data_IF_563876383048
#
_entry.id   IF_563876383048
#
_cell.length_a   1.000
_cell.length_b   1.000
_cell.length_c   1.000
_cell.angle_alpha   90.00
_cell.angle_beta   90.00
_cell.angle_gamma   90.00
#
_symmetry.space_group_name_H-M   'P 1'
#
loop_
_entity.id
_entity.type
_entity.pdbx_description
1 polymer ?
#
# COMPACT_ATOMS: atom_id res chain seq x y z
N UNK A 1 -40.16 -14.82 31.02
CA UNK A 1 -38.99 -14.47 29.59
C UNK A 1 -39.53 -12.85 29.51
N UNK A 2 -38.47 -12.18 29.72
CA UNK A 2 -38.98 -10.79 29.92
C UNK A 2 -37.33 -9.82 30.21
N UNK A 3 -36.79 -10.05 29.93
CA UNK A 3 -35.47 -9.23 30.58
C UNK A 3 -34.57 -8.62 29.16
N UNK A 4 -35.20 -8.59 27.81
CA UNK A 4 -34.12 -8.25 26.73
C UNK A 4 -34.35 -7.13 26.10
N UNK A 5 -36.20 -6.43 26.68
CA UNK A 5 -36.23 -5.14 26.05
C UNK A 5 -35.69 -4.46 26.07
N UNK A 6 -34.60 -3.85 27.11
CA UNK A 6 -33.87 -2.63 27.28
C UNK A 6 -32.35 -2.64 26.80
N UNK A 7 -31.76 -4.01 26.49
CA UNK A 7 -30.62 -4.17 25.72
C UNK A 7 -30.35 -3.24 24.14
N UNK A 8 -31.65 -3.29 23.56
CA UNK A 8 -31.56 -3.08 22.15
C UNK A 8 -31.50 -1.52 22.33
N UNK A 9 -32.02 -0.22 22.81
CA UNK A 9 -32.22 0.83 23.04
C UNK A 9 -30.31 0.98 23.32
N UNK A 10 -29.97 -0.02 24.74
CA UNK A 10 -28.72 0.57 25.09
C UNK A 10 -27.54 0.08 23.98
N UNK A 11 -27.67 -0.61 23.51
CA UNK A 11 -26.69 -0.96 22.43
C UNK A 11 -26.51 -0.09 20.67
N UNK A 12 -28.21 0.24 20.80
CA UNK A 12 -28.13 1.67 19.74
C UNK A 12 -27.60 2.78 20.39
N UNK A 13 -27.71 3.19 21.37
CA UNK A 13 -27.00 3.96 22.07
C UNK A 13 -25.48 4.30 22.15
N UNK A 14 -24.86 2.94 22.46
CA UNK A 14 -23.65 2.52 22.12
C UNK A 14 -23.04 2.72 20.77
N UNK A 15 -23.59 1.80 20.06
CA UNK A 15 -23.24 2.13 18.57
C UNK A 15 -23.42 3.63 17.99
N UNK A 16 -24.35 4.37 18.28
CA UNK A 16 -24.21 5.91 17.76
C UNK A 16 -23.15 6.64 18.67
N UNK A 17 -22.77 6.12 19.91
CA UNK A 17 -21.63 6.74 20.56
C UNK A 17 -20.05 6.44 19.96
N UNK A 18 -19.89 5.11 19.29
CA UNK A 18 -18.89 4.68 18.67
C UNK A 18 -18.48 4.90 17.24
N UNK A 19 -19.95 5.52 16.83
CA UNK A 19 -20.16 6.02 15.56
C UNK A 19 -19.57 7.38 15.37
N UNK A 20 -20.05 8.25 16.37
CA UNK A 20 -19.53 9.74 16.82
C UNK A 20 -17.39 9.75 16.82
N UNK A 21 -17.17 8.38 17.61
CA UNK A 21 -15.45 8.26 18.19
C UNK A 21 -14.59 7.49 16.71
N UNK A 22 -15.52 6.81 15.84
CA UNK A 22 -15.01 6.17 14.67
C UNK A 22 -14.20 7.43 13.86
N UNK A 23 -12.74 7.59 13.50
CA UNK A 23 -12.23 8.43 12.46
C UNK A 23 -12.76 7.75 11.18
N UNK A 24 -12.72 8.85 10.38
CA UNK A 24 -13.32 9.03 8.82
C UNK A 24 -12.74 7.53 8.11
N UNK A 25 -13.62 7.22 7.31
CA UNK A 25 -13.27 5.63 6.22
C UNK A 25 -11.95 5.68 5.32
N UNK A 26 -10.83 5.47 5.92
CA UNK A 26 -9.67 5.71 4.91
C UNK A 26 -10.34 5.15 3.38
N UNK A 27 -9.92 6.35 2.51
CA UNK A 27 -10.65 5.78 0.98
C UNK A 27 -9.82 4.68 0.33
N UNK A 28 -10.51 3.71 -0.36
CA UNK A 28 -9.57 2.35 -1.01
C UNK A 28 -8.40 2.87 -1.94
N UNK A 29 -7.13 2.16 -1.95
CA UNK A 29 -6.21 2.68 -3.05
C UNK A 29 -6.44 1.87 -4.07
N UNK A 30 -6.40 2.69 -4.74
CA UNK A 30 -6.05 2.01 -6.73
C UNK A 30 -5.00 1.83 -7.04
N UNK A 31 -3.97 0.80 -6.85
CA UNK A 31 -2.64 0.35 -7.26
C UNK A 31 -2.24 0.89 -8.68
N UNK A 32 -3.51 0.80 -9.65
CA UNK A 32 -3.40 1.91 -10.63
C UNK A 32 -3.10 2.87 -10.85
N UNK A 33 -3.64 3.17 -9.99
CA UNK A 33 -3.84 5.25 -10.17
C UNK A 33 -2.56 6.18 -10.36
N UNK A 34 -1.04 5.42 -9.95
CA UNK A 34 0.22 5.46 -10.33
C UNK A 34 1.34 4.37 -10.15
N UNK A 35 2.54 5.00 -10.73
CA UNK A 35 4.22 4.28 -11.54
C UNK A 35 4.54 4.39 -9.90
N UNK A 36 4.20 5.06 -8.86
CA UNK A 36 5.16 5.23 -7.79
C UNK A 36 4.09 6.08 -6.65
N UNK A 37 4.23 5.69 -5.48
CA UNK A 37 3.59 5.89 -4.24
C UNK A 37 4.83 6.61 -3.24
N UNK A 38 4.13 7.29 -2.58
CA UNK A 38 4.74 7.63 -0.90
C UNK A 38 4.16 7.12 0.45
N UNK A 39 4.48 6.34 1.38
CA UNK A 39 4.05 5.84 2.25
C UNK A 39 4.66 6.51 3.45
N UNK A 40 3.02 7.10 3.71
CA UNK A 40 2.54 8.24 5.46
C UNK A 40 2.66 6.88 6.25
N UNK A 41 2.71 7.45 7.41
CA UNK A 41 2.44 6.62 8.60
C UNK A 41 1.59 6.61 9.67
N UNK A 42 1.27 8.21 9.53
CA UNK A 42 -0.04 8.82 10.31
C UNK A 42 -0.72 9.79 9.29
N UNK A 43 -1.60 9.33 9.05
CA UNK A 43 -2.56 7.85 8.77
C UNK A 43 -1.69 6.63 8.28
N UNK A 44 -1.52 5.69 8.53
CA UNK A 44 -1.26 4.64 7.10
C UNK A 44 -1.74 4.91 6.00
N UNK A 45 -0.91 5.09 5.26
CA UNK A 45 -1.60 5.89 3.34
C UNK A 45 -0.33 5.38 2.44
N UNK A 46 -1.03 5.18 1.69
CA UNK A 46 -0.58 4.97 0.13
C UNK A 46 -0.39 6.74 -0.54
N UNK A 47 0.12 7.95 -1.12
CA UNK A 47 -0.33 8.66 -1.50
C UNK A 47 0.52 8.57 -3.22
N UNK A 48 0.09 8.72 -4.41
CA UNK A 48 0.73 8.98 -5.69
C UNK A 48 0.92 9.95 -5.92
N UNK A 49 2.34 9.25 -6.46
CA UNK A 49 2.89 10.48 -7.03
C UNK A 49 2.44 10.80 -8.62
N UNK A 50 2.38 11.60 -8.99
CA UNK A 50 1.28 11.93 -10.20
C UNK A 50 2.93 12.19 -11.37
N UNK A 51 3.99 12.71 -10.52
CA UNK A 51 5.42 13.33 -12.27
C UNK A 51 6.30 12.33 -10.93
N UNK A 52 6.82 11.29 -11.27
CA UNK A 52 8.18 10.73 -10.95
C UNK A 52 9.23 11.03 -11.73
N UNK A 53 10.30 12.11 -10.65
CA UNK A 53 11.39 12.84 -11.27
C UNK A 53 12.66 11.48 -11.01
N UNK A 54 12.32 10.92 -12.71
CA UNK A 54 13.24 9.65 -13.11
C UNK A 54 14.12 9.95 -14.22
N UNK A 55 15.14 9.50 -14.39
CA UNK A 55 16.30 9.34 -15.44
C UNK A 55 15.58 8.05 -16.54
N UNK A 56 15.37 8.42 -18.08
CA UNK A 56 14.83 7.13 -18.54
C UNK A 56 15.79 6.06 -18.33
N UNK A 57 15.44 5.13 -18.69
CA UNK A 57 17.08 3.39 -18.28
C UNK A 57 17.59 3.67 -19.59
N UNK A 58 17.13 3.64 -20.58
CA UNK A 58 17.75 3.85 -22.30
C UNK A 58 19.11 5.24 -21.93
N UNK A 59 18.92 6.17 -20.91
CA UNK A 59 20.56 6.77 -20.57
C UNK A 59 21.38 6.49 -20.15
N UNK A 60 21.01 5.27 -19.28
CA UNK A 60 21.87 4.54 -18.44
C UNK A 60 22.88 3.71 -19.33
N UNK A 61 24.75 4.05 -19.04
CA UNK A 61 25.35 3.11 -20.18
C UNK A 61 26.05 2.42 -18.92
N UNK A 62 26.48 1.03 -19.27
CA UNK A 62 27.29 0.28 -19.04
C UNK A 62 26.29 -0.69 -17.89
N UNK A 63 25.06 -0.51 -17.34
CA UNK A 63 24.59 -0.87 -16.72
C UNK A 63 23.90 -2.29 -17.05
N UNK A 64 23.85 -2.53 -18.18
CA UNK A 64 23.04 -3.44 -19.06
C UNK A 64 22.80 -4.77 -17.95
N UNK A 65 24.07 -5.21 -18.25
CA UNK A 65 24.12 -6.32 -17.05
C UNK A 65 23.61 -6.64 -15.79
N UNK A 66 23.54 -5.28 -14.84
CA UNK A 66 23.03 -5.22 -13.54
C UNK A 66 21.75 -5.20 -13.33
N UNK A 67 21.26 -4.59 -15.02
CA UNK A 67 19.33 -3.82 -15.00
C UNK A 67 19.21 -5.30 -15.37
N UNK A 68 19.37 -5.99 -15.97
CA UNK A 68 18.70 -7.43 -16.85
C UNK A 68 19.03 -8.17 -15.75
N UNK A 69 19.83 -8.41 -15.05
CA UNK A 69 20.06 -9.49 -13.37
C UNK A 69 19.07 -8.78 -12.42
N UNK A 70 18.60 -7.46 -12.39
CA UNK A 70 17.34 -6.99 -11.25
C UNK A 70 16.34 -7.31 -12.06
N UNK A 71 16.22 -7.29 -13.17
CA UNK A 71 14.84 -7.51 -13.90
C UNK A 71 14.35 -9.32 -13.81
N UNK A 72 15.30 -10.12 -13.80
CA UNK A 72 15.31 -11.45 -13.80
C UNK A 72 14.95 -11.49 -12.71
N UNK A 73 15.91 -11.03 -11.58
CA UNK A 73 15.69 -11.89 -10.16
C UNK A 73 14.05 -11.21 -9.63
N UNK A 74 13.44 -9.75 -10.05
CA UNK A 74 12.27 -9.22 -10.10
C UNK A 74 11.21 -10.08 -10.36
N UNK A 75 11.46 -10.69 -11.68
CA UNK A 75 10.41 -11.25 -12.77
C UNK A 75 10.00 -13.00 -11.35
N UNK A 76 10.88 -13.12 -11.55
CA UNK A 76 10.80 -14.66 -10.58
C UNK A 76 10.24 -14.93 -9.41
N UNK A 77 10.17 -13.29 -8.80
CA UNK A 77 9.77 -12.97 -7.33
C UNK A 77 8.38 -13.23 -7.36
N UNK A 78 8.06 -12.23 -8.52
CA UNK A 78 6.86 -12.34 -9.01
C UNK A 78 5.78 -13.35 -9.49
N UNK A 79 6.83 -14.55 -10.11
CA UNK A 79 6.34 -15.68 -10.18
C UNK A 79 6.19 -16.89 -9.01
N UNK A 80 6.31 -16.28 -7.43
CA UNK A 80 6.64 -16.68 -6.47
C UNK A 80 8.10 -17.58 -6.57
N UNK A 81 8.84 -17.52 -7.03
CA UNK A 81 10.36 -18.40 -6.92
C UNK A 81 11.19 -17.49 -5.81
N UNK A 82 11.67 -17.85 -5.29
CA UNK A 82 13.15 -17.31 -4.13
C UNK A 82 13.73 -16.48 -4.95
N UNK A 83 13.95 -15.22 -4.89
CA UNK A 83 14.06 -14.28 -5.71
C UNK A 83 13.60 -12.82 -4.73
N UNK A 84 14.10 -12.66 -3.67
CA UNK A 84 13.46 -11.69 -2.70
C UNK A 84 14.79 -10.29 -2.54
N UNK A 85 15.75 -10.85 -2.77
CA UNK A 85 17.23 -9.68 -2.23
C UNK A 85 17.88 -9.18 -3.40
N UNK A 86 18.35 -7.53 -3.62
CA UNK A 86 19.08 -7.60 -4.80
C UNK A 86 19.86 -6.86 -3.83
N UNK A 87 21.13 -6.67 -3.99
CA UNK A 87 22.07 -5.51 -3.73
C UNK A 87 22.85 -4.87 -4.79
N UNK A 88 22.64 -3.61 -5.11
CA UNK A 88 23.74 -2.96 -5.96
C UNK A 88 24.66 -2.49 -5.19
N UNK A 89 25.54 -2.77 -5.99
CA UNK A 89 26.90 -1.84 -5.35
C UNK A 89 27.94 -1.61 -6.67
N UNK A 90 28.84 -0.38 -6.59
CA UNK A 90 29.92 -0.43 -7.21
C UNK A 90 29.35 1.25 -8.01
#
# INVERSE_FOLDING_TARGET
MSQDSGIEPLLARIAAALERLAPPATPALDPAAADAFVFETDPMRLIPVKSVSRVPLGLLKGIDRVRDTLMDNTRRFSEGLPANNALLWG
#
